data_IF_027557181084
#
_entry.id   IF_027557181084
#
_cell.length_a   1.000
_cell.length_b   1.000
_cell.length_c   1.000
_cell.angle_alpha   90.00
_cell.angle_beta   90.00
_cell.angle_gamma   90.00
#
_symmetry.space_group_name_H-M   'P 1'
#
loop_
_entity.id
_entity.type
_entity.pdbx_description
1 polymer ?
#
# COMPACT_ATOMS: atom_id res chain seq x y z
N UNK A 1 12.58 -4.46 9.84
CA UNK A 1 13.93 -4.43 9.06
C UNK A 1 14.84 -3.36 9.12
N UNK A 2 13.92 -2.24 8.07
CA UNK A 2 14.41 -1.07 7.72
C UNK A 2 14.82 -0.22 8.61
N UNK A 3 14.08 0.05 9.84
CA UNK A 3 14.17 1.16 10.87
C UNK A 3 15.42 0.81 11.72
N UNK A 4 16.33 -0.42 11.85
CA UNK A 4 17.50 -0.81 12.28
C UNK A 4 19.03 -1.07 10.98
N UNK A 5 18.48 -0.61 9.98
CA UNK A 5 19.24 -0.52 8.58
C UNK A 5 20.48 -0.05 8.24
N UNK A 6 20.64 1.32 9.30
CA UNK A 6 21.27 2.53 9.62
C UNK A 6 22.76 1.50 11.06
N UNK A 7 22.04 0.88 11.50
CA UNK A 7 23.23 -0.28 12.19
C UNK A 7 23.79 -1.42 11.90
N UNK A 8 23.96 -1.30 10.48
CA UNK A 8 24.23 -2.84 9.62
C UNK A 8 25.78 -2.30 9.23
N UNK A 9 26.91 -2.42 9.65
CA UNK A 9 28.39 -2.28 9.61
C UNK A 9 29.10 -2.68 8.35
N UNK A 10 28.07 -3.05 7.60
CA UNK A 10 28.70 -3.89 6.38
C UNK A 10 27.53 -3.15 5.37
N UNK A 11 28.41 -3.18 3.94
CA UNK A 11 26.80 -2.85 2.55
C UNK A 11 26.04 -3.73 2.42
N UNK A 12 25.17 -3.44 2.59
CA UNK A 12 24.07 -4.36 3.01
C UNK A 12 22.62 -4.20 1.56
N UNK A 13 22.53 -4.77 0.94
CA UNK A 13 21.30 -4.36 0.18
C UNK A 13 19.89 -5.21 0.64
N UNK A 14 19.04 -4.49 0.98
CA UNK A 14 17.80 -4.67 1.23
C UNK A 14 17.12 -5.00 -0.07
N UNK A 15 16.20 -6.00 -0.19
CA UNK A 15 14.83 -6.44 -0.91
C UNK A 15 13.53 -6.53 -0.07
N UNK A 16 13.06 -5.13 -0.23
CA UNK A 16 11.53 -5.33 0.02
C UNK A 16 10.16 -5.63 -0.81
N UNK A 17 9.63 -6.78 -0.96
CA UNK A 17 8.32 -7.23 -2.06
C UNK A 17 7.21 -6.93 -1.11
N UNK A 18 6.66 -5.54 -1.47
CA UNK A 18 5.37 -5.24 -1.17
C UNK A 18 4.41 -5.55 -1.83
N UNK A 19 3.17 -5.94 -1.18
CA UNK A 19 2.14 -6.41 -1.94
C UNK A 19 1.22 -5.57 -2.74
N UNK A 20 1.39 -3.89 -2.23
CA UNK A 20 1.09 -3.17 -2.91
C UNK A 20 -0.57 -2.69 -3.77
N UNK A 21 -0.78 -2.84 -4.74
CA UNK A 21 -2.52 -2.64 -4.90
C UNK A 21 -3.18 -4.17 -6.02
N UNK A 22 -2.20 -5.32 -5.15
CA UNK A 22 -2.55 -6.60 -6.01
C UNK A 22 -4.33 -6.48 -5.42
N UNK A 23 -4.59 -7.09 -6.63
CA UNK A 23 -5.95 -7.04 -6.71
C UNK A 23 -6.89 -8.59 -6.84
N UNK A 24 -7.63 -8.65 -6.74
CA UNK A 24 -9.34 -7.98 -6.62
C UNK A 24 -9.50 -7.28 -5.93
N UNK A 25 -8.94 -7.99 -4.44
CA UNK A 25 -9.68 -7.19 -3.26
C UNK A 25 -8.48 -6.00 -2.90
N UNK A 26 -8.85 -4.61 -3.65
CA UNK A 26 -7.77 -3.69 -3.13
C UNK A 26 -8.38 -2.79 -1.62
N UNK A 27 -9.39 -2.83 -1.29
CA UNK A 27 -9.81 -2.42 -0.17
C UNK A 27 -9.46 -3.01 0.93
N UNK A 28 -8.01 -4.18 0.91
CA UNK A 28 -7.73 -4.99 1.58
C UNK A 28 -6.35 -4.73 1.60
N UNK A 29 -5.76 -3.71 1.37
CA UNK A 29 -4.36 -3.41 0.78
C UNK A 29 -4.19 -1.93 1.92
N UNK A 30 -4.77 -1.51 2.10
CA UNK A 30 -4.71 -0.54 2.86
C UNK A 30 -5.42 -0.57 4.57
N UNK A 31 -5.11 0.18 5.66
CA UNK A 31 -6.03 -0.04 7.00
C UNK A 31 -7.64 0.93 6.90
N UNK A 32 -8.41 0.74 7.29
CA UNK A 32 -10.20 1.07 7.15
C UNK A 32 -9.63 2.84 7.68
N UNK A 33 -8.70 3.00 8.41
CA UNK A 33 -8.68 4.67 8.52
C UNK A 33 -7.66 5.83 7.53
N UNK A 34 -7.20 4.76 6.62
CA UNK A 34 -6.59 5.25 5.38
C UNK A 34 -7.39 5.85 4.31
N UNK A 35 -8.58 4.52 4.35
CA UNK A 35 -9.80 5.39 3.52
C UNK A 35 -9.62 6.59 3.45
N UNK A 36 -9.24 7.17 2.26
CA UNK A 36 -9.52 8.83 1.80
C UNK A 36 -10.57 8.97 0.13
N UNK A 37 -10.61 7.95 0.00
CA UNK A 37 -11.83 8.02 -1.46
C UNK A 37 -12.79 6.58 -1.48
N UNK A 38 -13.91 7.72 -1.14
CA UNK A 38 -15.21 6.78 -1.15
C UNK A 38 -16.79 6.89 -1.91
N UNK A 39 -17.37 5.96 -2.57
CA UNK A 39 -17.67 4.85 -2.00
C UNK A 39 -16.23 3.59 -2.92
N UNK A 40 -16.16 2.94 -1.77
CA UNK A 40 -14.50 1.33 -2.29
C UNK A 40 -15.46 0.60 -2.56
N UNK A 41 -14.81 -0.43 -2.83
CA UNK A 41 -15.50 -1.92 -3.67
C UNK A 41 -15.43 -3.14 -2.91
N UNK A 42 -16.02 -3.15 -2.02
CA UNK A 42 -15.30 -4.31 -1.01
C UNK A 42 -16.01 -5.79 -1.27
N UNK A 43 -16.60 -6.46 -2.52
CA UNK A 43 -16.44 -7.57 -2.83
C UNK A 43 -15.28 -7.48 -3.32
N UNK A 44 -14.84 -8.92 -3.70
CA UNK A 44 -13.84 -9.86 -4.55
C UNK A 44 -13.80 -9.79 -6.40
N UNK A 45 -15.17 -9.72 -6.20
CA UNK A 45 -16.24 -9.82 -7.96
C UNK A 45 -16.05 -8.45 -8.16
N UNK A 46 -14.70 -7.70 -8.80
CA UNK A 46 -15.12 -6.82 -9.55
C UNK A 46 -16.23 -6.15 -10.18
N UNK A 47 -16.98 -7.28 -11.05
CA UNK A 47 -18.22 -6.78 -11.88
C UNK A 47 -19.11 -6.43 -10.84
N UNK A 48 -19.56 -6.66 -9.70
CA UNK A 48 -20.74 -6.63 -8.59
C UNK A 48 -20.06 -4.84 -8.02
N UNK A 49 -19.12 -4.40 -8.50
CA UNK A 49 -18.89 -2.97 -8.10
C UNK A 49 -18.71 -2.24 -9.64
N UNK A 50 -19.56 -0.87 -8.82
CA UNK A 50 -19.45 0.36 -9.90
C UNK A 50 -17.75 0.79 -10.44
N UNK A 51 -17.65 1.45 -11.08
CA UNK A 51 -16.27 1.29 -11.71
C UNK A 51 -15.44 2.70 -11.26
N UNK A 52 -16.40 3.48 -10.76
CA UNK A 52 -16.00 4.09 -9.22
C UNK A 52 -15.16 3.49 -7.80
N UNK A 53 -15.98 2.75 -7.48
CA UNK A 53 -15.68 2.05 -6.07
C UNK A 53 -14.60 1.11 -6.57
N UNK A 54 -14.14 0.89 -7.70
CA UNK A 54 -12.97 0.23 -8.17
C UNK A 54 -12.04 0.91 -7.86
N UNK A 55 -11.83 1.68 -8.74
CA UNK A 55 -10.90 3.38 -8.93
C UNK A 55 -10.66 3.38 -7.24
N UNK A 56 -11.44 4.08 -6.62
CA UNK A 56 -11.26 4.64 -5.36
C UNK A 56 -10.89 3.22 -4.36
N UNK A 57 -10.91 2.69 -4.54
CA UNK A 57 -10.44 1.23 -4.01
C UNK A 57 -9.08 1.11 -4.11
N UNK A 58 -8.50 1.40 -5.56
CA UNK A 58 -7.66 1.29 -5.59
C UNK A 58 -6.45 2.43 -5.53
N UNK A 59 -6.75 3.48 -5.95
CA UNK A 59 -6.17 5.16 -5.31
C UNK A 59 -5.97 5.23 -3.86
N UNK A 60 -6.89 4.42 -2.87
CA UNK A 60 -6.51 4.21 -1.62
C UNK A 60 -5.12 3.01 -0.97
N UNK A 61 -5.50 2.11 -1.96
CA UNK A 61 -4.06 1.23 -2.06
C UNK A 61 -2.55 2.31 -2.36
N UNK A 62 -2.87 2.93 -3.36
CA UNK A 62 -1.76 3.60 -3.99
C UNK A 62 -1.09 4.39 -2.93
N UNK A 63 -2.03 5.53 -2.07
CA UNK A 63 -1.71 6.16 -0.82
C UNK A 63 -1.03 5.88 0.03
N UNK A 64 -1.33 4.56 0.56
CA UNK A 64 -0.70 3.47 1.37
C UNK A 64 0.45 3.06 0.72
N UNK A 65 0.91 2.66 -0.23
CA UNK A 65 2.02 2.31 -1.23
C UNK A 65 3.02 3.89 -0.51
N UNK A 66 2.29 4.55 -1.35
CA UNK A 66 3.27 5.68 -1.03
C UNK A 66 3.80 5.90 0.52
N UNK A 67 3.01 6.25 1.52
CA UNK A 67 3.01 6.61 2.90
C UNK A 67 3.84 5.57 2.80
N UNK A 68 3.82 3.95 2.80
CA UNK A 68 5.16 3.23 2.87
C UNK A 68 5.83 3.66 2.62
N UNK A 69 6.16 3.78 1.29
CA UNK A 69 7.91 4.10 0.78
C UNK A 69 8.40 5.27 0.84
N UNK A 70 7.35 6.55 1.69
CA UNK A 70 8.07 7.93 2.21
C UNK A 70 8.54 7.33 3.92
N UNK A 71 7.88 6.40 4.60
CA UNK A 71 8.75 5.63 5.85
C UNK A 71 9.96 5.14 5.76
N UNK A 72 9.95 4.07 4.39
CA UNK A 72 11.01 3.57 3.99
C UNK A 72 12.69 4.56 4.22
N UNK A 73 12.18 5.87 3.16
CA UNK A 73 13.47 6.70 2.81
C UNK A 73 13.46 7.59 4.29
N UNK A 74 12.56 8.06 4.61
CA UNK A 74 12.62 8.66 6.02
C UNK A 74 13.65 7.63 7.06
N UNK A 75 13.61 6.49 7.58
CA UNK A 75 14.39 5.69 7.70
C UNK A 75 15.82 5.78 7.48
N UNK A 76 15.98 5.88 6.59
CA UNK A 76 17.41 5.59 6.15
C UNK A 76 18.40 7.03 5.72
N UNK A 77 17.71 7.82 5.22
CA UNK A 77 18.07 9.07 6.00
C UNK A 77 18.78 9.52 7.30
#
# INVERSE_FOLDING_TARGET
IIANAHKMRQNTFIVVHQYGSHGASYNKRYPPDWTRFTPVCEEKELSKCTYEEIINAYDNSLVYSDWILAQMIENLQ
#
